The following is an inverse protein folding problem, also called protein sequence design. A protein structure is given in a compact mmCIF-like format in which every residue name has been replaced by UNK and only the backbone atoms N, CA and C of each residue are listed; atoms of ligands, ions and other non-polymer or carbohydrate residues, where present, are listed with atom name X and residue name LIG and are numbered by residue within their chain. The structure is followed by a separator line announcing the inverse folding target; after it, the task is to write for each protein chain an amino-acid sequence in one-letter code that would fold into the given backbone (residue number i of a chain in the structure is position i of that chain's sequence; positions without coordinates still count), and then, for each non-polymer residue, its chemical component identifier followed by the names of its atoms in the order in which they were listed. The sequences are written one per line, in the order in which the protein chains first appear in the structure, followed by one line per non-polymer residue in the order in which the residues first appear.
data_IF_760355437171
#
_entry.id   IF_760355437171
#
_cell.length_a   1.000
_cell.length_b   1.000
_cell.length_c   1.000
_cell.angle_alpha   90.00
_cell.angle_beta   90.00
_cell.angle_gamma   90.00
#
_symmetry.space_group_name_H-M   'P 1'
#
loop_
_entity.id
_entity.type
_entity.pdbx_description
1 polymer ?
#
# COMPACT_ATOMS: atom_id res chain seq x y z
N UNK A 1 17.36 -14.48 -0.75
CA UNK A 1 17.90 -12.91 -0.81
C UNK A 1 17.02 -11.64 0.06
N UNK A 2 17.35 -10.55 0.43
CA UNK A 2 16.23 -10.14 1.38
C UNK A 2 16.01 -9.52 -0.02
N UNK A 3 14.17 -8.74 0.44
CA UNK A 3 13.97 -7.65 -0.33
C UNK A 3 14.25 -6.33 0.35
N UNK A 4 14.90 -5.61 -0.22
CA UNK A 4 15.46 -4.22 0.22
C UNK A 4 14.41 -2.97 0.29
N UNK A 5 13.65 -2.76 1.33
CA UNK A 5 13.30 -1.34 1.29
C UNK A 5 13.78 0.05 1.35
N UNK A 6 13.62 1.05 0.66
CA UNK A 6 13.89 2.53 0.67
C UNK A 6 13.20 2.40 2.04
N UNK A 7 14.32 3.57 2.85
CA UNK A 7 13.78 4.18 3.58
C UNK A 7 13.26 5.66 3.77
N UNK A 8 13.63 5.93 2.96
CA UNK A 8 13.10 7.66 2.33
C UNK A 8 11.73 7.26 1.62
N UNK A 9 11.31 6.45 0.95
CA UNK A 9 9.66 6.40 0.50
C UNK A 9 8.75 5.08 0.53
N UNK A 10 9.29 3.96 1.63
CA UNK A 10 8.97 2.85 1.78
C UNK A 10 9.12 1.84 0.56
N UNK A 11 9.65 2.29 -0.58
CA UNK A 11 9.22 1.33 -1.48
C UNK A 11 9.98 0.08 -1.75
N UNK A 12 9.87 -1.38 -2.10
CA UNK A 12 10.64 -2.53 -1.88
C UNK A 12 10.60 -3.35 -3.07
N UNK A 13 11.61 -3.23 -3.67
CA UNK A 13 12.33 -3.99 -4.16
C UNK A 13 12.21 -5.55 -4.61
N UNK A 14 12.51 -6.17 -5.79
CA UNK A 14 12.77 -7.67 -5.89
C UNK A 14 14.01 -8.31 -4.63
N UNK A 15 13.87 -9.18 -4.66
CA UNK A 15 14.95 -9.63 -3.98
C UNK A 15 16.46 -9.83 -4.77
N UNK A 16 17.64 -9.17 -3.96
CA UNK A 16 18.74 -9.18 -4.20
C UNK A 16 19.96 -9.26 -3.33
N UNK A 17 20.91 -9.69 -3.75
CA UNK A 17 22.04 -9.42 -3.09
C UNK A 17 22.90 -8.29 -2.40
N UNK A 18 22.94 -7.20 -2.67
CA UNK A 18 22.67 -5.47 -2.23
C UNK A 18 21.91 -4.95 -2.56
N UNK A 19 21.64 -3.64 -1.59
CA UNK A 19 20.04 -2.92 -2.45
C UNK A 19 20.73 -2.28 -3.62
N UNK A 20 19.60 -1.84 -4.52
CA UNK A 20 20.29 -1.12 -5.49
C UNK A 20 20.54 0.63 -5.19
N UNK A 21 21.12 0.81 -6.16
CA UNK A 21 21.88 2.27 -6.04
C UNK A 21 21.24 3.52 -6.17
N UNK A 22 20.05 3.65 -6.68
CA UNK A 22 19.31 4.40 -6.40
C UNK A 22 17.63 4.25 -6.28
N UNK A 23 17.25 4.61 -5.46
CA UNK A 23 15.43 4.16 -5.54
C UNK A 23 14.79 5.20 -6.80
N UNK A 24 14.29 4.42 -7.77
CA UNK A 24 13.61 4.76 -8.88
C UNK A 24 12.22 5.58 -8.43
N UNK A 25 11.26 5.26 -7.07
CA UNK A 25 10.41 6.05 -6.54
C UNK A 25 11.16 7.78 -6.09
N UNK A 26 12.18 7.61 -5.59
CA UNK A 26 12.81 8.53 -5.22
C UNK A 26 13.10 9.73 -6.60
N UNK A 27 13.47 8.90 -7.57
CA UNK A 27 14.16 10.01 -8.55
C UNK A 27 12.88 11.10 -9.17
N UNK A 28 11.67 10.16 -8.84
CA UNK A 28 10.90 11.27 -9.07
C UNK A 28 10.88 12.51 -8.27
N UNK A 29 10.78 13.84 -9.52
CA UNK A 29 11.20 15.14 -8.57
C UNK A 29 10.31 15.52 -7.24
N UNK A 30 8.88 15.20 -6.91
CA UNK A 30 8.23 15.47 -6.41
C UNK A 30 8.24 14.61 -4.82
N UNK A 31 9.40 13.48 -5.07
CA UNK A 31 9.49 12.99 -3.71
C UNK A 31 10.28 13.40 -3.20
N UNK A 32 10.27 13.64 -1.37
CA UNK A 32 11.25 14.18 -0.14
C UNK A 32 12.20 12.97 -0.37
N UNK A 33 13.03 13.41 -0.46
CA UNK A 33 14.87 12.41 0.00
C UNK A 33 14.96 12.97 0.98
N UNK A 34 15.43 12.75 2.64
CA UNK A 34 15.90 13.69 3.21
C UNK A 34 17.79 13.82 3.02
N UNK A 35 18.20 15.09 3.05
CA UNK A 35 19.32 15.34 2.85
C UNK A 35 20.48 14.42 3.12
N UNK A 36 20.39 13.13 3.73
CA UNK A 36 21.40 12.31 4.23
C UNK A 36 21.19 11.35 3.32
N UNK A 37 20.44 11.26 1.95
CA UNK A 37 20.51 10.79 1.04
C UNK A 37 19.59 9.05 1.46
N UNK A 38 19.71 8.30 0.35
CA UNK A 38 18.50 7.41 0.55
C UNK A 38 19.38 5.97 1.62
N UNK A 39 18.50 5.46 2.31
CA UNK A 39 19.17 4.78 3.05
C UNK A 39 18.25 3.23 3.11
N UNK A 40 19.15 1.95 3.05
CA UNK A 40 18.13 0.82 2.71
C UNK A 40 18.14 0.04 3.55
N UNK A 41 16.63 -0.56 3.73
CA UNK A 41 16.50 -1.82 5.14
C UNK A 41 15.75 -2.55 4.70
N UNK A 42 15.51 -3.53 5.75
CA UNK A 42 14.52 -4.91 5.35
C UNK A 42 12.85 -4.73 6.36
N UNK A 43 12.23 -5.45 5.43
CA UNK A 43 10.79 -5.83 6.65
C UNK A 43 11.62 -6.07 8.15
N UNK A 44 12.21 -7.58 7.98
CA UNK A 44 11.93 -7.69 9.56
C UNK A 44 13.23 -6.36 10.44
N UNK A 45 13.69 -5.53 10.30
CA UNK A 45 14.64 -4.61 10.32
C UNK A 45 13.41 -3.74 10.99
N UNK A 46 12.53 -3.18 10.00
CA UNK A 46 11.19 -2.54 11.01
C UNK A 46 10.39 -2.95 11.51
N UNK A 47 10.17 -3.85 11.31
CA UNK A 47 9.73 -4.79 13.00
C UNK A 47 10.07 -4.71 13.95
N UNK A 48 11.24 -5.14 14.09
CA UNK A 48 12.13 -4.95 15.39
C UNK A 48 12.16 -3.25 16.09
N UNK A 49 11.62 -2.36 15.16
CA UNK A 49 11.66 -0.98 15.65
C UNK A 49 10.31 -0.04 15.51
N UNK A 50 9.56 -0.54 15.26
CA UNK A 50 7.94 0.05 15.08
C UNK A 50 7.00 -1.03 15.13
N UNK A 51 6.09 -0.27 15.36
CA UNK A 51 4.81 -1.09 15.93
C UNK A 51 3.10 -0.29 14.70
N UNK A 52 2.42 -1.02 13.86
CA UNK A 52 1.26 -0.42 13.67
C UNK A 52 0.60 0.31 14.80
N UNK A 53 0.05 1.65 14.60
CA UNK A 53 -1.21 1.84 15.21
C UNK A 53 -2.06 2.09 14.65
N UNK A 54 -3.58 2.38 15.02
CA UNK A 54 -4.78 2.20 14.79
C UNK A 54 -6.13 3.52 14.96
N UNK A 55 -6.78 3.86 13.74
CA UNK A 55 -7.60 4.88 14.49
C UNK A 55 -8.37 5.05 13.17
N UNK A 56 -9.63 4.87 13.88
CA UNK A 56 -10.67 5.09 13.51
C UNK A 56 -11.01 6.12 12.90
N UNK A 57 -11.29 6.39 11.36
CA UNK A 57 -12.35 7.83 11.57
C UNK A 57 -13.52 7.93 11.14
N UNK A 58 -14.16 6.68 10.53
CA UNK A 58 -15.46 6.41 10.73
C UNK A 58 -15.75 5.19 10.57
N UNK A 59 -17.46 4.97 11.01
CA UNK A 59 -17.99 3.16 11.36
C UNK A 59 -17.49 2.94 10.05
N UNK A 60 -16.30 1.30 10.11
CA UNK A 60 -16.05 0.62 8.96
C UNK A 60 -14.57 1.16 8.10
N UNK A 61 -14.46 2.36 8.68
CA UNK A 61 -13.20 2.77 8.05
C UNK A 61 -11.90 3.06 9.10
N UNK A 62 -10.76 2.23 9.34
CA UNK A 62 -9.71 2.68 10.17
C UNK A 62 -8.34 2.61 9.50
N UNK A 63 -7.87 3.88 9.85
CA UNK A 63 -6.63 4.18 9.27
C UNK A 63 -5.44 3.26 9.87
N UNK A 64 -4.30 3.00 9.33
CA UNK A 64 -3.35 1.81 9.78
C UNK A 64 -2.31 2.42 9.51
N UNK A 65 -1.01 2.99 10.49
CA UNK A 65 0.41 3.62 10.32
C UNK A 65 1.37 2.86 10.85
N UNK A 66 2.63 3.71 10.88
CA UNK A 66 3.32 2.74 11.40
C UNK A 66 4.00 3.86 12.74
N UNK A 67 4.32 3.63 13.69
CA UNK A 67 4.97 4.39 15.16
C UNK A 67 5.98 3.53 15.66
N UNK A 68 7.34 4.34 15.56
CA UNK A 68 7.05 5.59 15.17
C UNK A 68 7.15 5.74 13.67
N UNK A 69 6.68 7.05 13.15
CA UNK A 69 6.94 7.40 11.74
C UNK A 69 7.70 6.38 10.92
N UNK A 70 7.01 5.70 9.38
CA UNK A 70 8.79 5.09 8.62
C UNK A 70 8.12 5.75 7.03
N UNK A 71 9.64 5.56 6.49
CA UNK A 71 9.44 6.80 5.41
C UNK A 71 9.07 7.97 5.45
N UNK A 72 7.64 8.27 4.70
CA UNK A 72 6.81 9.19 4.58
C UNK A 72 5.97 9.52 5.13
N UNK A 73 5.61 8.62 6.46
CA UNK A 73 4.96 8.32 6.96
C UNK A 73 3.37 8.21 6.51
N UNK A 74 3.31 7.31 5.91
CA UNK A 74 2.22 6.76 4.66
C UNK A 74 1.20 6.07 5.56
N UNK A 75 -0.27 6.22 5.28
CA UNK A 75 -1.46 5.42 6.12
C UNK A 75 -2.31 4.64 5.16
N UNK A 76 -2.41 3.50 5.55
CA UNK A 76 -3.57 2.63 4.77
C UNK A 76 -4.38 2.85 5.27
N UNK A 77 -5.94 2.62 4.53
CA UNK A 77 -7.32 2.44 5.36
C UNK A 77 -8.15 1.51 4.91
N UNK A 78 -8.08 0.49 6.25
CA UNK A 78 -9.06 -0.40 6.38
C UNK A 78 -10.33 -0.20 6.05
N UNK A 79 -10.73 -0.50 5.17
CA UNK A 79 -12.22 -0.11 4.32
C UNK A 79 -13.41 -1.59 4.53
N UNK A 80 -14.11 -1.43 5.44
CA UNK A 80 -15.45 -2.74 5.71
C UNK A 80 -16.61 -2.56 5.07
N UNK A 81 -16.45 -3.22 3.89
CA UNK A 81 -17.57 -3.42 3.04
C UNK A 81 -18.45 -4.28 3.22
N UNK A 82 -20.12 -4.69 2.92
CA UNK A 82 -20.62 -5.74 2.66
C UNK A 82 -20.31 -6.46 1.83
N UNK A 83 -19.35 -6.66 1.07
CA UNK A 83 -18.94 -7.76 -0.06
C UNK A 83 -17.37 -7.84 0.07
N UNK A 84 -16.94 -7.40 1.87
CA UNK A 84 -15.35 -7.69 2.33
C UNK A 84 -14.83 -6.40 2.51
N UNK A 85 -13.44 -7.13 3.13
CA UNK A 85 -12.89 -5.86 3.46
C UNK A 85 -11.69 -5.16 2.54
N UNK A 86 -11.68 -4.10 2.50
CA UNK A 86 -10.56 -3.75 1.46
C UNK A 86 -9.45 -2.97 2.17
N UNK A 87 -8.26 -2.67 1.96
CA UNK A 87 -7.20 -2.28 2.00
C UNK A 87 -6.83 -1.12 1.31
N UNK A 88 -7.21 0.40 1.47
CA UNK A 88 -6.76 1.00 0.26
C UNK A 88 -5.60 1.88 0.96
N UNK A 89 -4.52 1.99 -0.22
CA UNK A 89 -3.12 2.08 0.16
C UNK A 89 -2.22 1.04 0.87
N UNK A 90 -1.13 1.41 0.93
CA UNK A 90 -0.43 -0.11 1.76
C UNK A 90 0.59 1.31 2.67
N UNK A 91 1.44 0.33 3.97
CA UNK A 91 2.59 0.95 4.24
C UNK A 91 3.52 -0.08 4.16
N UNK A 92 4.72 0.26 4.59
CA UNK A 92 6.05 -0.82 4.90
C UNK A 92 5.71 -1.55 5.76
N UNK A 93 5.37 -1.65 7.05
CA UNK A 93 5.28 -2.26 7.98
C UNK A 93 4.13 -3.03 8.07
N UNK A 94 4.36 -4.48 8.22
CA UNK A 94 3.20 -5.80 8.50
C UNK A 94 4.08 -6.95 9.49
N UNK A 95 3.49 -6.57 10.76
CA UNK A 95 3.05 -7.47 11.53
C UNK A 95 2.92 -8.62 12.01
N UNK A 96 2.86 -9.83 13.15
CA UNK A 96 1.92 -10.25 13.07
C UNK A 96 0.61 -9.92 14.12
N UNK A 97 0.96 -9.08 14.34
CA UNK A 97 -0.45 -8.28 15.31
C UNK A 97 -1.30 -7.59 14.50
N UNK A 98 -0.68 -7.16 13.81
CA UNK A 98 -1.53 -6.37 12.37
C UNK A 98 -2.12 -7.68 11.88
N UNK A 99 -1.61 -9.16 10.76
CA UNK A 99 -2.09 -9.82 10.55
C UNK A 99 -2.92 -10.21 10.92
N UNK A 100 -3.23 -10.33 12.34
CA UNK A 100 -4.23 -11.04 13.65
C UNK A 100 -5.60 -10.38 13.39
N UNK A 101 -5.02 -9.46 13.67
CA UNK A 101 -6.14 -7.70 13.83
C UNK A 101 -7.36 -7.52 12.68
N UNK A 102 -6.59 -7.81 11.37
CA UNK A 102 -7.06 -7.91 9.99
C UNK A 102 -8.04 -8.91 9.73
N UNK A 103 -7.09 -10.70 10.26
CA UNK A 103 -8.01 -11.64 10.23
C UNK A 103 -9.06 -12.07 11.14
N UNK A 104 -8.73 -11.43 12.45
CA UNK A 104 -10.14 -11.44 13.17
C UNK A 104 -11.12 -10.90 13.27
N UNK A 105 -11.10 -9.10 11.84
CA UNK A 105 -12.16 -8.80 11.37
C UNK A 105 -12.56 -9.23 9.59
N UNK A 106 -11.80 -10.42 9.77
CA UNK A 106 -12.89 -11.35 8.36
C UNK A 106 -11.93 -11.42 7.44
N UNK A 107 -10.60 -10.53 7.53
CA UNK A 107 -9.55 -10.62 6.41
C UNK A 107 -9.42 -9.75 5.64
N UNK A 108 -8.59 -9.60 4.60
CA UNK A 108 -8.61 -8.94 3.01
C UNK A 108 -9.48 -9.71 1.98
N UNK A 109 -10.19 -9.12 0.78
CA UNK A 109 -11.11 -9.55 -0.15
C UNK A 109 -9.51 -9.27 -1.52
N UNK A 110 -9.35 -8.20 -1.31
CA UNK A 110 -8.44 -6.90 -1.93
C UNK A 110 -7.42 -5.78 -1.32
N UNK A 111 -6.36 -5.83 -1.68
CA UNK A 111 -5.70 -4.47 -1.41
C UNK A 111 -5.59 -3.85 -3.09
N UNK A 112 -6.13 -2.27 -2.71
CA UNK A 112 -6.33 -1.31 -3.69
C UNK A 112 -5.55 -0.25 -3.33
N UNK A 113 -4.20 0.60 -4.77
CA UNK A 113 -3.23 1.07 -4.10
C UNK A 113 -3.67 2.64 -4.98
N UNK A 114 -3.61 3.88 -4.09
CA UNK A 114 -3.64 5.21 -5.17
C UNK A 114 -2.40 5.26 -6.66
N UNK A 115 -1.47 5.14 -5.90
CA UNK A 115 -0.62 5.71 -7.20
C UNK A 115 0.65 4.99 -6.02
N UNK A 116 2.20 5.03 -6.65
CA UNK A 116 3.21 4.47 -6.35
C UNK A 116 3.84 4.48 -5.42
N UNK A 117 3.70 5.59 -4.59
CA UNK A 117 4.24 6.52 -3.33
C UNK A 117 3.66 5.21 -2.17
N UNK A 118 2.95 4.67 -2.46
CA UNK A 118 1.80 3.61 -1.44
C UNK A 118 2.30 1.90 -1.84
N UNK A 119 3.05 1.88 -2.83
CA UNK A 119 3.47 0.44 -3.26
C UNK A 119 3.84 -0.48 -2.40
N UNK A 120 4.74 0.48 -1.63
CA UNK A 120 5.97 -0.15 -0.19
C UNK A 120 5.52 -1.45 -0.28
N UNK A 121 5.75 -2.39 0.90
CA UNK A 121 5.61 -3.53 0.83
C UNK A 121 4.17 -4.45 0.25
N UNK A 122 3.66 -4.35 -0.10
CA UNK A 122 2.02 -4.52 -0.85
C UNK A 122 1.81 -6.13 -1.62
N UNK A 123 3.12 -6.78 -1.55
CA UNK A 123 3.52 -7.94 -1.77
C UNK A 123 3.45 -8.93 -0.65
N UNK A 124 4.05 -8.22 0.52
CA UNK A 124 3.93 -8.84 1.75
C UNK A 124 2.59 -9.08 2.23
N UNK A 125 1.90 -7.55 2.30
CA UNK A 125 0.26 -7.74 2.74
C UNK A 125 -0.53 -8.72 2.25
N UNK A 126 -0.69 -8.86 0.32
CA UNK A 126 -0.94 -9.68 -0.40
C UNK A 126 -1.19 -11.16 0.09
N UNK A 127 0.20 -11.70 0.13
CA UNK A 127 0.30 -13.10 0.48
C UNK A 127 -0.03 -13.26 2.23
N UNK A 128 -0.26 -12.29 3.12
CA UNK A 128 -0.53 -12.57 3.73
C UNK A 128 -1.95 -12.88 4.12
N UNK A 129 -2.78 -11.99 3.42
CA UNK A 129 -3.81 -12.52 3.38
C UNK A 129 -4.42 -13.35 2.21
N UNK A 130 -3.82 -13.74 1.29
CA UNK A 130 -3.90 -14.67 0.07
C UNK A 130 -5.45 -13.61 -0.68
N UNK A 131 -4.81 -12.48 -1.16
CA UNK A 131 -5.79 -11.11 -1.95
C UNK A 131 -4.91 -10.65 -2.97
N UNK A 132 -5.80 -10.42 -4.41
CA UNK A 132 -5.35 -9.52 -4.76
C UNK A 132 -4.62 -8.25 -4.74
N UNK A 133 -3.94 -7.61 -5.37
CA UNK A 133 -3.59 -6.34 -5.56
C UNK A 133 -3.77 -5.54 -6.44
N UNK A 134 -4.80 -4.98 -6.68
CA UNK A 134 -5.33 -3.75 -7.92
C UNK A 134 -4.48 -2.43 -8.06
N UNK A 135 -4.22 -2.39 -9.22
CA UNK A 135 -3.23 -0.85 -9.83
C UNK A 135 -3.28 -0.63 -11.17
N UNK A 136 -3.96 0.17 -11.29
CA UNK A 136 -3.66 0.74 -12.67
C UNK A 136 -2.59 0.30 -13.65
N UNK A 137 -3.03 0.32 -15.13
CA UNK A 137 -1.70 -0.48 -16.12
C UNK A 137 -0.86 0.82 -15.81
N UNK A 138 -1.73 1.78 -16.09
CA UNK A 138 -0.21 3.52 -16.44
C UNK A 138 0.62 3.10 -15.60
N UNK A 139 0.75 2.68 -14.31
CA UNK A 139 1.60 2.76 -13.97
C UNK A 139 2.78 1.50 -13.26
N UNK A 140 2.27 0.74 -14.23
CA UNK A 140 3.12 -0.41 -14.18
C UNK A 140 4.49 -0.50 -14.26
N UNK A 141 5.48 0.77 -14.90
CA UNK A 141 6.62 0.59 -14.57
C UNK A 141 7.50 0.87 -13.25
N UNK A 142 6.54 1.49 -12.12
CA UNK A 142 7.17 1.79 -10.63
C UNK A 142 6.65 0.44 -9.93
N UNK A 143 6.17 -0.47 -9.86
CA UNK A 143 6.09 -1.90 -9.67
C UNK A 143 7.67 -2.84 -9.48
N UNK A 144 8.34 -2.34 -8.43
CA UNK A 144 9.90 -2.76 -8.45
C UNK A 144 9.85 -4.07 -7.84
N UNK A 145 8.93 -4.68 -7.27
CA UNK A 145 8.80 -5.95 -7.06
C UNK A 145 7.44 -6.68 -7.79
N UNK A 146 7.64 -7.27 -9.03
CA UNK A 146 6.89 -8.00 -9.69
C UNK A 146 6.30 -9.29 -8.97
N UNK A 147 5.47 -9.52 -9.21
CA UNK A 147 4.44 -10.55 -8.65
C UNK A 147 2.81 -11.07 -9.06
N UNK A 148 2.83 -12.30 -9.10
CA UNK A 148 1.34 -12.86 -9.32
C UNK A 148 0.22 -12.20 -8.68
N UNK A 149 0.53 -11.87 -7.40
CA UNK A 149 -1.14 -10.98 -7.06
C UNK A 149 -1.18 -9.91 -7.34
N UNK A 150 0.21 -8.97 -7.52
CA UNK A 150 -0.35 -7.87 -8.43
C UNK A 150 -1.18 -8.27 -10.00
N UNK A 151 -2.35 -7.82 -9.45
CA UNK A 151 -3.35 -7.50 -11.06
C UNK A 151 -3.48 -5.72 -11.32
N UNK A 152 -2.96 -5.84 -12.85
CA UNK A 152 -3.38 -4.26 -13.31
C UNK A 152 -4.81 -4.56 -14.35
N UNK A 153 -5.50 -3.36 -13.79
CA UNK A 153 -6.44 -2.91 -14.59
C UNK A 153 -5.78 -1.93 -15.47
N UNK A 154 -7.04 -1.61 -16.35
CA UNK A 154 -7.17 -0.70 -17.50
C UNK A 154 -8.52 0.38 -17.47
N UNK A 155 -8.55 1.20 -18.28
CA UNK A 155 -9.78 2.08 -18.80
C UNK A 155 -9.85 3.38 -17.33
N UNK A 156 -10.66 3.53 -17.22
CA UNK A 156 -11.29 4.77 -16.55
C UNK A 156 -11.97 4.78 -14.98
N UNK A 157 -12.38 3.51 -15.20
CA UNK A 157 -12.97 2.42 -14.00
C UNK A 157 -12.60 1.46 -13.79
N UNK A 158 -13.10 0.62 -12.81
CA UNK A 158 -13.39 -1.13 -12.41
C UNK A 158 -13.60 -1.06 -11.32
N UNK A 159 -15.18 -1.43 -11.41
CA UNK A 159 -15.87 -2.04 -10.14
C UNK A 159 -15.10 -3.35 -10.04
N UNK A 160 -14.69 -3.50 -8.37
CA UNK A 160 -14.72 -4.29 -7.65
C UNK A 160 -16.04 -5.89 -6.97
N UNK A 161 -16.58 -4.59 -6.48
CA UNK A 161 -17.97 -5.78 -5.61
C UNK A 161 -18.87 -4.46 -5.21
N UNK A 162 -19.75 -4.37 -5.50
CA UNK A 162 -21.89 -3.81 -4.60
C UNK A 162 -21.02 -2.31 -3.88
N UNK A 163 -20.82 -1.77 -4.57
CA UNK A 163 -20.87 0.09 -3.59
C UNK A 163 -19.43 0.12 -3.96
N UNK A 164 -18.18 -0.18 -4.65
CA UNK A 164 -16.73 -0.48 -4.78
C UNK A 164 -16.46 -0.47 -5.86
N UNK A 165 -15.80 0.65 -6.08
CA UNK A 165 -15.39 0.94 -7.62
C UNK A 165 -14.42 2.01 -7.54
N UNK A 166 -12.38 1.47 -8.35
CA UNK A 166 -11.72 2.51 -8.64
C UNK A 166 -11.90 3.14 -9.99
N UNK A 167 -11.86 4.32 -9.97
CA UNK A 167 -11.87 5.19 -10.83
C UNK A 167 -10.33 5.63 -10.76
N UNK A 168 -10.01 6.25 -12.08
CA UNK A 168 -8.42 6.47 -12.40
C UNK A 168 -8.66 8.09 -12.48
N UNK A 169 -7.99 9.00 -12.14
CA UNK A 169 -8.30 10.25 -12.12
C UNK A 169 -6.52 11.09 -12.46
N UNK A 170 -5.43 9.90 -12.92
CA UNK A 170 -4.43 10.45 -12.90
C UNK A 170 -4.24 11.28 -11.98
N UNK A 171 -3.08 12.08 -12.27
CA UNK A 171 -2.31 13.22 -11.34
C UNK A 171 -0.69 13.14 -11.82
N UNK A 172 0.37 13.11 -10.83
CA UNK A 172 1.65 13.20 -10.76
C UNK A 172 2.14 11.59 -10.69
N UNK A 173 1.26 10.79 -11.13
CA UNK A 173 1.22 9.48 -11.90
C UNK A 173 0.20 9.34 -12.70
N UNK A 174 0.67 8.71 -13.98
CA UNK A 174 -0.72 8.71 -14.79
C UNK A 174 -1.92 7.38 -14.63
N UNK A 175 -1.64 6.16 -13.94
CA UNK A 175 -2.70 5.69 -13.57
C UNK A 175 -3.10 5.79 -12.15
N UNK A 176 -2.61 7.57 -11.35
CA UNK A 176 -3.11 7.55 -10.31
C UNK A 176 -4.69 7.60 -10.30
N UNK A 177 -5.00 7.13 -8.97
CA UNK A 177 -6.58 5.97 -8.65
C UNK A 177 -7.36 6.68 -7.51
N UNK A 178 -8.61 6.48 -7.23
CA UNK A 178 -8.94 7.24 -5.94
C UNK A 178 -10.02 5.96 -6.10
N UNK A 179 -10.72 5.71 -4.92
CA UNK A 179 -11.68 4.66 -4.63
C UNK A 179 -12.97 5.31 -4.17
N UNK A 180 -13.65 4.64 -4.66
CA UNK A 180 -14.89 5.29 -4.34
C UNK A 180 -15.88 3.90 -3.76
N UNK A 181 -16.45 4.55 -2.84
CA UNK A 181 -17.12 3.77 -1.73
C UNK A 181 -18.82 3.96 -1.35
N UNK A 182 -19.78 3.49 -2.08
CA UNK A 182 -21.25 4.17 -2.12
C UNK A 182 -21.49 3.99 -0.42
N UNK A 183 -20.97 2.89 0.53
CA UNK A 183 -21.53 2.39 1.41
C UNK A 183 -21.17 3.31 2.91
N UNK A 184 -20.26 4.65 2.28
CA UNK A 184 -19.77 5.72 3.44
C UNK A 184 -20.73 6.19 4.16
N UNK A 185 -20.30 6.55 5.03
CA UNK A 185 -21.68 7.42 6.25
C UNK A 185 -21.96 8.73 5.42
N UNK A 186 -23.08 8.86 4.74
CA UNK A 186 -22.98 10.08 4.52
C UNK A 186 -23.66 10.87 5.68
N UNK A 187 -22.79 11.90 5.64
CA UNK A 187 -22.83 13.36 6.43
C UNK A 187 -24.35 13.92 6.14
N UNK A 188 -25.19 13.51 7.42
CA UNK A 188 -26.15 14.48 7.70
C UNK A 188 -26.36 15.90 8.14
#
# INVERSE_FOLDING_TARGET
MPHFICAACGAQYAESAAPPAQCTICEEERQYVPPRGQVWTTLDKIRRGHNNEWHEYEPGVTGIGSQPDFAIAQRALLVGTPGGNILWDCISLLDDATITTIKARGGLKAIAISHPHFYTSMVEWARAFDCPVYLHAADREWVLRPDPVVQFWEGETKPLWDGVTLVRCGGHFPGGTVMHWAGGATAE
#
